data_IF_746994366813
#
_entry.id   IF_746994366813
#
_cell.length_a   1.000
_cell.length_b   1.000
_cell.length_c   1.000
_cell.angle_alpha   90.00
_cell.angle_beta   90.00
_cell.angle_gamma   90.00
#
_symmetry.space_group_name_H-M   'P 1'
#
loop_
_entity.id
_entity.type
_entity.pdbx_description
1 polymer ?
#
# COMPACT_ATOMS: atom_id res chain seq x y z
N UNK A 1 1.06 -18.60 19.55
CA UNK A 1 2.35 -17.74 19.44
C UNK A 1 3.31 -17.63 18.24
N UNK A 2 2.97 -16.87 17.66
CA UNK A 2 4.36 -16.80 16.56
C UNK A 2 5.78 -16.97 16.69
N UNK A 3 6.63 -17.63 16.46
CA UNK A 3 7.85 -17.98 16.77
C UNK A 3 8.84 -16.73 16.24
N UNK A 4 8.92 -15.39 16.21
CA UNK A 4 8.87 -14.41 15.55
C UNK A 4 10.67 -14.64 14.88
N UNK A 5 11.23 -15.81 15.96
CA UNK A 5 13.03 -15.49 15.87
C UNK A 5 13.35 -16.62 14.88
N UNK A 6 12.23 -17.66 14.84
CA UNK A 6 12.62 -18.34 14.17
C UNK A 6 11.95 -18.05 13.11
N UNK A 7 10.75 -17.33 12.52
CA UNK A 7 10.82 -16.56 11.29
C UNK A 7 11.73 -15.57 10.96
N UNK A 8 12.45 -14.84 11.77
CA UNK A 8 13.47 -14.19 10.57
C UNK A 8 15.03 -14.47 10.73
N UNK A 9 14.99 -15.94 11.51
CA UNK A 9 15.88 -16.69 11.38
C UNK A 9 15.69 -17.01 9.63
N UNK A 10 14.13 -17.54 9.49
CA UNK A 10 14.25 -18.01 8.17
C UNK A 10 14.61 -17.41 6.98
N UNK A 11 14.24 -16.34 7.11
CA UNK A 11 13.90 -14.82 6.24
C UNK A 11 15.17 -14.50 5.69
N UNK A 12 16.50 -14.47 7.06
CA UNK A 12 17.70 -14.13 6.66
C UNK A 12 18.66 -14.82 5.77
N UNK A 13 18.19 -16.18 6.30
CA UNK A 13 18.97 -17.96 5.96
C UNK A 13 18.72 -17.82 4.08
N UNK A 14 17.18 -17.04 3.57
CA UNK A 14 16.74 -17.08 1.98
C UNK A 14 16.71 -15.74 2.10
N UNK A 15 18.16 -14.97 2.05
CA UNK A 15 18.45 -13.71 1.57
C UNK A 15 16.90 -12.51 1.75
N UNK A 16 16.08 -13.23 1.89
CA UNK A 16 14.90 -12.27 2.06
C UNK A 16 15.11 -10.65 2.81
N UNK A 17 15.88 -11.31 4.09
CA UNK A 17 16.04 -9.84 4.48
C UNK A 17 17.64 -9.84 4.67
N UNK A 18 18.36 -8.73 5.30
CA UNK A 18 19.55 -8.59 5.53
C UNK A 18 20.15 -8.28 6.90
N UNK A 19 21.76 -8.63 6.98
CA UNK A 19 21.73 -8.14 8.32
C UNK A 19 21.63 -6.32 8.62
N UNK A 20 21.71 -5.66 8.06
CA UNK A 20 21.95 -4.62 7.85
C UNK A 20 20.64 -3.84 7.37
N UNK A 21 19.54 -4.34 6.62
CA UNK A 21 18.24 -4.16 5.90
C UNK A 21 17.43 -3.42 7.04
N UNK A 22 16.62 -1.98 6.96
CA UNK A 22 15.30 -1.96 7.94
C UNK A 22 14.52 -3.25 7.12
N UNK A 23 13.26 -2.92 8.36
CA UNK A 23 12.13 -3.60 8.02
C UNK A 23 10.93 -3.41 8.90
N UNK A 24 10.09 -3.63 9.03
CA UNK A 24 8.61 -3.72 9.67
C UNK A 24 7.47 -4.83 9.43
N UNK A 25 7.20 -5.06 11.03
CA UNK A 25 6.61 -6.01 11.00
C UNK A 25 5.33 -5.83 11.73
N UNK A 26 4.17 -6.82 11.17
CA UNK A 26 2.94 -6.19 11.36
C UNK A 26 2.27 -7.90 11.51
N UNK A 27 0.89 -7.32 12.46
CA UNK A 27 0.20 -8.25 11.92
C UNK A 27 -0.80 -8.10 11.13
N UNK A 28 -1.35 -8.81 10.10
CA UNK A 28 -3.00 -9.21 9.90
C UNK A 28 -3.48 -8.29 9.66
N UNK A 29 -3.93 -8.61 11.19
CA UNK A 29 -5.28 -7.49 11.72
C UNK A 29 -4.97 -6.01 11.76
N UNK A 30 -3.92 -5.60 11.52
CA UNK A 30 -3.25 -4.39 10.92
C UNK A 30 -2.90 -3.92 10.41
N UNK A 31 -3.35 -4.90 8.90
CA UNK A 31 -3.12 -4.46 7.52
C UNK A 31 -3.49 -3.16 6.98
N UNK A 32 -4.98 -2.52 8.10
CA UNK A 32 -5.47 -1.48 7.19
C UNK A 32 -4.35 0.17 7.19
N UNK A 33 -3.43 -0.45 8.54
CA UNK A 33 -3.10 0.50 8.26
C UNK A 33 -1.49 0.71 7.56
N UNK A 34 -1.45 -0.32 6.60
CA UNK A 34 -0.31 -0.06 5.70
C UNK A 34 -0.48 1.05 4.63
N UNK A 35 0.05 1.61 4.80
CA UNK A 35 0.35 2.67 3.87
C UNK A 35 1.89 3.04 3.00
N UNK A 36 1.62 3.80 1.89
CA UNK A 36 3.14 3.95 1.14
C UNK A 36 3.44 5.26 1.26
N UNK A 37 4.74 6.05 1.26
CA UNK A 37 5.60 5.37 1.18
C UNK A 37 6.27 4.70 2.51
N UNK A 38 6.53 3.02 2.78
CA UNK A 38 7.15 2.17 3.70
C UNK A 38 8.70 2.03 3.42
N UNK A 39 10.07 2.01 4.03
CA UNK A 39 11.10 1.62 4.34
C UNK A 39 11.66 0.01 4.25
N UNK A 40 12.27 -0.08 3.33
CA UNK A 40 13.42 -1.49 3.85
C UNK A 40 12.03 -2.55 3.57
N UNK A 41 11.63 -3.68 4.11
CA UNK A 41 10.91 -4.70 3.99
C UNK A 41 9.92 -4.50 4.42
N UNK A 42 8.69 -4.77 3.87
CA UNK A 42 7.29 -5.02 5.01
C UNK A 42 6.94 -6.45 5.51
N UNK A 43 6.84 -7.13 6.15
CA UNK A 43 6.67 -8.31 6.56
C UNK A 43 5.43 -8.82 7.52
N UNK A 44 4.14 -8.76 6.91
CA UNK A 44 2.98 -9.75 7.45
C UNK A 44 2.62 -10.87 7.81
N UNK A 45 2.24 -11.01 9.12
CA UNK A 45 2.18 -12.47 9.77
C UNK A 45 1.14 -12.07 10.22
N UNK A 46 0.11 -13.62 10.58
CA UNK A 46 -1.10 -14.01 10.57
C UNK A 46 -1.93 -14.12 9.70
N UNK A 47 -1.21 -14.40 8.10
CA UNK A 47 -2.27 -14.39 7.24
C UNK A 47 -2.27 -16.10 7.42
N UNK A 48 -2.85 -16.74 8.30
CA UNK A 48 -3.50 -18.43 8.54
C UNK A 48 -3.94 -19.18 7.62
N UNK A 49 -5.50 -17.85 7.98
CA UNK A 49 -6.75 -18.25 6.96
C UNK A 49 -6.74 -17.59 6.04
N UNK A 50 -8.22 -17.90 5.03
CA UNK A 50 -8.00 -17.41 3.78
C UNK A 50 -8.81 -15.88 3.85
N UNK A 51 -9.40 -15.53 4.97
CA UNK A 51 -10.30 -13.85 5.55
C UNK A 51 -9.14 -13.37 5.32
N UNK A 52 -7.99 -13.48 6.51
CA UNK A 52 -6.87 -12.67 6.90
C UNK A 52 -6.31 -12.70 5.63
N UNK A 53 -6.15 -13.87 4.73
CA UNK A 53 -5.20 -13.46 3.53
C UNK A 53 -5.68 -12.72 2.03
N UNK A 54 -7.21 -13.05 2.08
CA UNK A 54 -7.89 -11.51 1.21
C UNK A 54 -7.76 -10.31 1.72
N UNK A 55 -8.04 -9.93 3.22
CA UNK A 55 -7.74 -8.70 3.53
C UNK A 55 -7.06 -8.15 3.41
N UNK A 56 -5.39 -9.21 3.24
CA UNK A 56 -4.31 -8.41 3.12
C UNK A 56 -4.13 -7.98 1.45
N UNK A 57 -4.30 -8.67 0.97
CA UNK A 57 -4.69 -9.23 -0.41
C UNK A 57 -5.62 -7.43 -0.85
N UNK A 58 -6.91 -7.23 -0.66
CA UNK A 58 -7.50 -6.16 -0.70
C UNK A 58 -7.28 -4.83 -0.35
N UNK A 59 -6.26 -5.19 0.30
CA UNK A 59 -5.63 -4.01 1.11
C UNK A 59 -4.36 -3.78 0.10
N UNK A 60 -3.69 -4.08 -0.28
CA UNK A 60 -2.70 -4.39 -0.99
C UNK A 60 -2.74 -3.55 -2.28
N UNK A 61 -3.92 -3.93 -2.96
CA UNK A 61 -4.34 -3.66 -4.09
C UNK A 61 -5.43 -2.39 -4.05
N UNK A 62 -5.32 -2.08 -3.40
CA UNK A 62 -5.74 -0.69 -3.12
C UNK A 62 -4.44 0.15 -3.15
N UNK A 63 -3.08 0.11 -2.54
CA UNK A 63 -1.88 0.92 -2.65
C UNK A 63 -1.35 1.03 -3.60
N UNK A 64 -1.33 -0.58 -3.96
CA UNK A 64 -0.20 -0.88 -5.06
C UNK A 64 -0.40 -1.96 -6.32
N UNK A 65 -0.09 -1.32 -7.30
CA UNK A 65 -0.19 -2.03 -8.85
C UNK A 65 0.31 -3.48 -8.63
N UNK A 66 -1.25 -3.47 -9.26
CA UNK A 66 -1.21 -5.63 -9.16
C UNK A 66 -0.23 -6.42 -9.80
N UNK A 67 0.71 -5.50 -10.47
CA UNK A 67 2.44 -6.16 -11.16
C UNK A 67 2.81 -6.20 -9.71
N UNK A 68 2.85 -5.45 -8.83
CA UNK A 68 3.65 -5.02 -7.88
C UNK A 68 4.38 -6.60 -7.20
N UNK A 69 5.54 -7.12 -7.12
CA UNK A 69 6.34 -8.41 -6.81
C UNK A 69 5.74 -8.54 -5.00
N UNK A 70 5.42 -9.59 -4.91
CA UNK A 70 5.38 -10.38 -3.67
C UNK A 70 6.04 -11.51 -3.36
N UNK A 71 6.03 -11.74 -2.05
CA UNK A 71 7.03 -12.93 -1.87
C UNK A 71 6.46 -13.11 -0.36
N UNK A 72 5.98 -14.80 -0.24
CA UNK A 72 5.58 -15.56 0.40
C UNK A 72 5.75 -16.68 1.45
N UNK A 73 6.28 -16.81 2.34
CA UNK A 73 7.12 -17.77 3.02
C UNK A 73 5.92 -18.46 3.73
N UNK A 74 6.13 -19.82 3.19
CA UNK A 74 4.72 -21.01 3.78
C UNK A 74 5.64 -21.58 5.14
N UNK A 75 4.61 -22.05 5.96
CA UNK A 75 5.35 -22.57 7.53
C UNK A 75 6.02 -23.76 7.02
N UNK A 76 5.96 -24.94 5.70
CA UNK A 76 7.14 -25.78 5.72
C UNK A 76 8.17 -25.48 5.05
N UNK A 77 8.36 -23.73 4.92
CA UNK A 77 9.79 -23.07 4.30
C UNK A 77 9.96 -22.59 2.75
N UNK A 78 8.92 -23.15 2.31
CA UNK A 78 8.82 -23.29 0.80
C UNK A 78 8.25 -21.50 1.03
N UNK A 79 9.12 -21.42 -0.31
CA UNK A 79 8.98 -19.37 -0.48
C UNK A 79 8.71 -19.83 -2.26
N UNK A 80 7.39 -18.70 -2.24
CA UNK A 80 6.90 -18.20 -3.31
C UNK A 80 7.07 -16.90 -3.67
N UNK A 81 7.18 -16.68 -4.93
CA UNK A 81 7.98 -15.29 -5.71
C UNK A 81 6.54 -15.30 -6.93
N UNK A 82 5.38 -14.38 -6.67
CA UNK A 82 4.77 -13.78 -7.27
C UNK A 82 4.20 -12.52 -7.14
N UNK A 83 3.48 -11.72 -8.16
CA UNK A 83 2.39 -10.61 -8.65
C UNK A 83 1.49 -10.48 -7.53
N UNK A 84 0.51 -9.72 -6.81
CA UNK A 84 -0.46 -9.30 -6.25
C UNK A 84 -1.86 -9.94 -6.94
N UNK A 85 -1.62 -9.45 -8.47
CA UNK A 85 -2.85 -10.28 -9.23
C UNK A 85 -2.81 -11.56 -9.08
N UNK A 86 -1.53 -12.57 -9.30
CA UNK A 86 -1.31 -13.89 -9.30
C UNK A 86 -1.80 -14.57 -8.37
N UNK A 87 -1.40 -13.83 -6.77
CA UNK A 87 -2.30 -14.50 -5.43
C UNK A 87 -3.31 -14.05 -5.44
N UNK A 88 -3.79 -13.71 -5.64
CA UNK A 88 -5.19 -13.28 -5.31
C UNK A 88 -6.37 -13.97 -5.64
N UNK A 89 -5.79 -14.48 -7.53
CA UNK A 89 -6.15 -15.77 -7.62
C UNK A 89 -6.33 -17.05 -6.77
N UNK A 90 -4.68 -17.01 -6.44
CA UNK A 90 -4.90 -18.27 -5.88
C UNK A 90 -4.26 -18.41 -4.20
N UNK A 91 -5.59 -18.51 -3.30
CA UNK A 91 -5.51 -18.78 -2.16
C UNK A 91 -4.15 -19.76 -1.28
N UNK A 92 -3.35 -19.62 -0.92
CA UNK A 92 -1.87 -20.24 -0.72
C UNK A 92 -1.72 -20.34 0.87
N UNK A 93 -2.11 -21.63 1.24
CA UNK A 93 -2.05 -21.99 2.82
C UNK A 93 -0.88 -23.32 2.69
N UNK A 94 -0.38 -22.97 3.89
CA UNK A 94 -0.83 -22.30 5.03
C UNK A 94 0.72 -21.26 5.09
N UNK A 95 0.23 -19.97 5.42
CA UNK A 95 1.30 -18.62 5.05
C UNK A 95 1.62 -18.05 5.97
N UNK A 96 2.80 -17.98 6.31
CA UNK A 96 3.97 -17.88 7.65
C UNK A 96 3.72 -16.51 7.90
N UNK A 97 4.13 -16.23 6.30
CA UNK A 97 4.04 -14.69 6.21
C UNK A 97 4.29 -14.05 4.83
N UNK A 98 3.40 -12.82 4.77
CA UNK A 98 3.79 -12.17 3.13
C UNK A 98 4.40 -11.12 3.20
N UNK A 99 5.53 -10.98 2.07
CA UNK A 99 6.41 -10.31 2.30
C UNK A 99 6.16 -8.96 0.81
N UNK A 100 6.73 -7.67 1.13
CA UNK A 100 7.34 -6.69 -0.05
C UNK A 100 8.23 -6.09 0.53
N UNK A 101 9.43 -5.73 -0.47
CA UNK A 101 10.57 -5.08 -0.45
C UNK A 101 10.09 -3.28 -0.98
N UNK A 102 10.06 -2.10 0.05
CA UNK A 102 9.58 -0.85 -0.74
C UNK A 102 10.28 -0.58 -2.00
N UNK A 103 11.38 -1.48 -2.16
CA UNK A 103 12.11 -0.63 -3.60
C UNK A 103 11.86 -1.63 -4.90
N UNK A 104 10.88 -2.56 -4.82
CA UNK A 104 10.30 -3.42 -5.66
C UNK A 104 8.57 -2.78 -5.83
N UNK A 105 7.91 -2.30 -5.10
CA UNK A 105 6.55 -1.70 -5.11
C UNK A 105 6.37 -0.53 -6.27
N UNK A 106 5.76 -1.26 -6.76
CA UNK A 106 4.92 -0.21 -7.92
C UNK A 106 3.90 0.14 -7.54
N UNK A 107 3.72 1.92 -7.31
CA UNK A 107 2.44 2.69 -6.93
C UNK A 107 1.51 2.11 -8.11
N UNK A 108 0.22 1.95 -7.34
CA UNK A 108 -1.20 2.48 -8.39
C UNK A 108 -0.99 3.86 -8.75
N UNK A 109 -0.96 3.56 -10.37
CA UNK A 109 -1.27 4.88 -10.54
C UNK A 109 -2.57 5.05 -10.15
N UNK A 110 -2.65 6.09 -9.44
CA UNK A 110 -3.87 7.14 -8.97
C UNK A 110 -4.20 7.97 -10.61
N UNK A 111 -5.26 7.68 -10.55
CA UNK A 111 -5.90 7.91 -11.54
C UNK A 111 -5.44 10.01 -11.65
N UNK A 112 -4.79 10.54 -12.44
CA UNK A 112 -4.26 11.81 -12.28
C UNK A 112 -5.25 12.40 -11.94
N UNK A 113 -5.41 12.86 -11.01
CA UNK A 113 -6.67 14.21 -10.66
C UNK A 113 -5.93 15.60 -11.30
N UNK A 114 -6.69 15.64 -12.57
CA UNK A 114 -6.17 16.51 -13.06
C UNK A 114 -7.32 17.92 -12.61
N UNK A 115 -6.46 18.47 -12.87
CA UNK A 115 -6.48 20.03 -11.75
C UNK A 115 -7.45 20.39 -12.15
N UNK A 116 -8.05 20.18 -13.44
CA UNK A 116 -8.61 20.81 -15.04
C UNK A 116 -10.04 20.97 -14.79
N UNK A 117 -10.79 19.97 -13.68
CA UNK A 117 -11.94 20.08 -13.23
C UNK A 117 -12.12 21.24 -12.42
N UNK A 118 -11.34 20.73 -11.63
CA UNK A 118 -11.17 21.87 -10.70
C UNK A 118 -10.84 23.77 -10.64
N UNK A 119 -9.99 23.95 -11.93
CA UNK A 119 -9.70 25.00 -12.81
C UNK A 119 -10.80 25.29 -13.52
N UNK A 120 -11.34 24.67 -13.90
CA UNK A 120 -12.81 24.81 -15.21
C UNK A 120 -14.16 25.21 -14.11
N UNK A 121 -14.32 24.55 -13.28
CA UNK A 121 -15.26 24.85 -12.06
C UNK A 121 -14.68 26.67 -11.42
N UNK A 122 -13.78 26.79 -11.28
CA UNK A 122 -13.37 27.93 -10.59
C UNK A 122 -13.66 29.30 -11.77
N UNK A 123 -13.18 29.17 -13.10
CA UNK A 123 -13.19 29.77 -14.03
C UNK A 123 -15.19 29.79 -14.67
N UNK A 124 -15.53 29.27 -14.57
CA UNK A 124 -17.19 29.23 -14.32
C UNK A 124 -17.72 30.06 -13.18
N UNK A 125 -17.28 29.93 -11.84
CA UNK A 125 -17.76 30.40 -10.73
C UNK A 125 -17.87 31.80 -11.24
N UNK A 126 -16.58 32.46 -11.53
CA UNK A 126 -15.66 33.58 -11.97
C UNK A 126 -16.50 34.18 -13.17
N UNK A 127 -17.25 33.91 -14.20
CA UNK A 127 -17.79 33.98 -15.00
C UNK A 127 -18.73 35.23 -14.92
N UNK A 128 -19.43 35.92 -16.03
CA UNK A 128 -20.49 36.75 -15.74
C UNK A 128 -21.83 35.94 -15.59
N UNK A 129 -22.29 35.63 -14.48
CA UNK A 129 -23.89 34.66 -14.15
C UNK A 129 -23.08 33.74 -13.19
N UNK A 130 -22.00 33.77 -12.93
CA UNK A 130 -21.12 32.91 -11.80
C UNK A 130 -21.40 33.49 -10.77
N UNK A 131 -21.08 32.47 -9.63
CA UNK A 131 -20.75 33.19 -7.63
C UNK A 131 -20.26 34.81 -7.41
N UNK A 132 -21.06 35.37 -7.38
CA UNK A 132 -20.77 37.04 -6.99
C UNK A 132 -19.55 36.60 -5.95
N UNK A 133 -19.76 36.27 -4.91
CA UNK A 133 -18.79 36.05 -3.82
C UNK A 133 -17.53 36.17 -4.33
N UNK A 134 -17.31 34.69 -5.40
CA UNK A 134 -16.29 33.79 -6.22
C UNK A 134 -15.60 34.94 -6.98
N UNK A 135 -16.79 36.00 -7.68
CA UNK A 135 -16.19 37.20 -8.62
C UNK A 135 -15.45 37.76 -7.60
N UNK A 136 -15.85 38.44 -6.41
CA UNK A 136 -15.05 39.64 -5.56
C UNK A 136 -13.55 38.99 -4.71
N UNK A 137 -13.68 37.84 -4.86
CA UNK A 137 -12.42 37.68 -4.64
C UNK A 137 -11.10 38.22 -5.16
N UNK A 138 -9.98 38.67 -4.54
CA UNK A 138 -8.82 38.26 -5.10
C UNK A 138 -7.40 37.95 -3.99
N UNK A 139 -6.21 38.17 -4.44
CA UNK A 139 -5.42 37.86 -3.33
C UNK A 139 -5.59 38.35 -2.13
N UNK A 140 -5.68 39.44 -1.63
CA UNK A 140 -6.03 40.17 -0.23
C UNK A 140 -7.12 39.68 0.03
N UNK A 141 -8.24 39.41 -0.40
CA UNK A 141 -9.61 38.76 0.45
C UNK A 141 -9.44 37.91 0.54
N UNK A 142 -8.70 36.63 0.12
CA UNK A 142 -8.22 35.66 0.40
C UNK A 142 -7.64 35.21 1.35
N UNK A 143 -6.29 36.10 1.25
CA UNK A 143 -5.43 35.97 2.52
C UNK A 143 -6.17 36.08 3.59
N UNK A 144 -7.46 36.27 4.31
CA UNK A 144 -7.70 36.94 5.74
C UNK A 144 -8.77 35.37 5.84
N UNK A 145 -8.92 34.47 5.39
CA UNK A 145 -9.01 33.25 5.94
C UNK A 145 -7.90 31.46 5.50
N UNK A 146 -6.68 32.70 5.82
CA UNK A 146 -4.99 31.36 6.11
C UNK A 146 -4.51 32.32 7.16
#
# INVERSE_FOLDING_TARGET
>A
MHDYVCLMRKLLKNGILTEKGSFTLMNAEEAEHISLPFYGTLIITGAEDEERQKYIFIRLMEICDETTPITTLMYNGKILKCTIKKINNKIIFPVEAVILKSSEIIKKEMEKFTLKPIIDTMKTLREPGGCPWDRSQNHMTVRTYF
#
